data_IF_616855213282
#
_entry.id   IF_616855213282
#
_cell.length_a   1.000
_cell.length_b   1.000
_cell.length_c   1.000
_cell.angle_alpha   90.00
_cell.angle_beta   90.00
_cell.angle_gamma   90.00
#
_symmetry.space_group_name_H-M   'P 1'
#
loop_
_entity.id
_entity.type
_entity.pdbx_description
1 polymer ?
#
# COMPACT_ATOMS: atom_id res chain seq x y z
N UNK A 1 16.10 0.04 13.79
CA UNK A 1 15.42 -0.63 12.44
C UNK A 1 16.24 -2.18 11.93
N UNK A 2 17.21 -2.13 11.70
CA UNK A 2 17.77 -3.50 11.34
C UNK A 2 17.00 -5.00 12.20
N UNK A 3 17.18 -4.86 13.43
CA UNK A 3 16.96 -5.75 14.17
C UNK A 3 15.23 -5.90 14.06
N UNK A 4 14.86 -4.94 14.23
CA UNK A 4 12.97 -4.97 13.94
C UNK A 4 12.68 -5.43 12.58
N UNK A 5 13.01 -4.78 11.53
CA UNK A 5 13.29 -5.34 10.55
C UNK A 5 13.99 -6.78 9.82
N UNK A 6 14.51 -7.58 10.92
CA UNK A 6 15.17 -9.14 10.86
C UNK A 6 13.79 -9.64 11.69
N UNK A 7 13.06 -9.29 12.75
CA UNK A 7 11.69 -9.93 13.35
C UNK A 7 10.59 -9.56 12.64
N UNK A 8 10.19 -8.78 12.03
CA UNK A 8 9.21 -8.65 11.26
C UNK A 8 9.30 -9.25 10.03
N UNK A 9 10.17 -9.94 9.55
CA UNK A 9 10.74 -10.79 7.93
C UNK A 9 10.50 -12.15 8.68
N UNK A 10 10.32 -12.23 10.17
CA UNK A 10 10.64 -13.55 10.50
C UNK A 10 9.10 -14.10 10.23
N UNK A 11 8.65 -15.36 9.59
CA UNK A 11 7.48 -16.37 9.53
C UNK A 11 6.52 -16.07 10.82
N UNK A 12 7.41 -16.79 11.91
CA UNK A 12 6.71 -16.77 13.14
C UNK A 12 6.33 -15.71 13.67
N UNK A 13 7.36 -14.80 13.96
CA UNK A 13 6.78 -13.48 14.40
C UNK A 13 5.67 -12.63 13.56
N UNK A 14 5.77 -12.81 11.84
CA UNK A 14 4.44 -12.52 11.77
C UNK A 14 3.35 -13.25 12.04
N UNK A 15 3.17 -14.59 12.15
CA UNK A 15 2.05 -15.52 12.53
C UNK A 15 2.09 -14.78 13.79
N UNK A 16 2.56 -14.50 15.20
CA UNK A 16 2.18 -13.70 16.60
C UNK A 16 0.81 -12.63 15.90
N UNK A 17 2.18 -11.56 14.85
CA UNK A 17 1.13 -10.00 14.98
C UNK A 17 -0.68 -10.49 14.47
N UNK A 18 -0.56 -11.74 13.72
CA UNK A 18 -1.92 -12.00 12.91
C UNK A 18 -2.53 -12.60 14.15
N UNK A 19 -2.61 -13.32 14.68
CA UNK A 19 -2.95 -13.88 16.23
C UNK A 19 -3.66 -12.63 16.90
N UNK A 20 -2.43 -11.82 17.51
CA UNK A 20 -3.07 -10.71 18.68
C UNK A 20 -3.99 -9.88 17.74
N UNK A 21 -3.64 -9.39 16.71
CA UNK A 21 -4.60 -8.65 15.98
C UNK A 21 -5.79 -9.07 15.79
N UNK A 22 -6.42 -10.70 15.45
CA UNK A 22 -7.41 -11.26 15.58
C UNK A 22 -8.03 -11.14 17.08
N UNK A 23 -7.69 -11.66 18.14
CA UNK A 23 -7.34 -11.77 19.49
C UNK A 23 -8.05 -9.82 20.04
N UNK A 24 -7.16 -8.67 19.64
CA UNK A 24 -8.04 -7.74 19.82
C UNK A 24 -8.83 -7.07 18.95
N UNK A 25 -9.42 -7.87 18.25
CA UNK A 25 -10.60 -7.93 16.90
C UNK A 25 -10.47 -6.49 16.25
N UNK A 26 -9.09 -6.03 15.73
CA UNK A 26 -8.24 -5.30 14.65
C UNK A 26 -7.77 -5.71 13.77
N UNK A 27 -8.10 -6.83 13.44
CA UNK A 27 -7.35 -7.53 12.01
C UNK A 27 -7.74 -6.83 10.37
N UNK A 28 -8.86 -6.41 10.60
CA UNK A 28 -9.38 -5.26 9.22
C UNK A 28 -8.41 -4.18 9.02
N UNK A 29 -8.08 -3.73 10.16
CA UNK A 29 -7.53 -2.43 10.30
C UNK A 29 -6.35 -2.33 10.59
N UNK A 30 -5.91 -3.82 10.96
CA UNK A 30 -4.16 -3.92 11.66
C UNK A 30 -3.35 -2.77 10.45
N UNK A 31 -3.55 -3.57 8.64
CA UNK A 31 -2.97 -2.92 7.59
C UNK A 31 -2.12 -1.56 7.86
N UNK A 32 -3.42 -0.48 8.26
CA UNK A 32 -3.37 0.69 8.09
C UNK A 32 -2.22 0.94 9.29
N UNK A 33 -1.95 0.48 10.67
CA UNK A 33 -1.69 0.68 11.88
C UNK A 33 0.01 0.73 11.46
N UNK A 34 0.28 -1.00 10.53
CA UNK A 34 1.33 -1.28 10.08
C UNK A 34 2.03 -0.70 9.09
N UNK A 35 1.15 -0.01 8.34
CA UNK A 35 1.98 1.29 7.78
C UNK A 35 2.39 2.48 8.29
N UNK A 36 1.74 3.07 9.19
CA UNK A 36 1.95 3.74 10.08
C UNK A 36 2.78 4.06 10.49
N UNK A 37 3.52 2.84 11.17
CA UNK A 37 4.61 2.31 12.21
C UNK A 37 5.58 1.96 11.52
N UNK A 38 5.38 1.87 10.20
CA UNK A 38 6.58 0.99 9.46
C UNK A 38 7.12 1.94 8.62
N UNK A 39 6.45 2.86 7.80
CA UNK A 39 6.49 3.68 6.68
C UNK A 39 7.42 4.60 6.78
N UNK A 40 8.59 5.12 6.50
CA UNK A 40 8.97 6.39 6.13
C UNK A 40 9.61 7.01 4.89
N UNK A 41 9.98 8.22 4.43
CA UNK A 41 10.55 8.36 3.42
C UNK A 41 11.07 7.48 2.71
N UNK A 42 11.73 6.16 2.55
CA UNK A 42 12.49 5.33 2.05
C UNK A 42 11.05 4.03 1.87
N UNK A 43 9.98 4.17 1.84
CA UNK A 43 8.71 3.13 1.58
C UNK A 43 8.39 2.56 0.67
N UNK A 44 9.34 3.27 -0.60
CA UNK A 44 9.88 1.68 -1.80
C UNK A 44 10.46 1.15 -1.30
N UNK A 45 11.56 1.04 -1.11
CA UNK A 45 12.05 -0.07 0.00
C UNK A 45 11.57 -0.88 0.97
N UNK A 46 11.65 0.01 1.84
CA UNK A 46 10.62 -0.57 3.22
C UNK A 46 9.76 -2.01 2.55
N UNK A 47 8.48 -1.35 1.66
CA UNK A 47 7.72 -2.67 1.34
C UNK A 47 8.52 -3.98 0.84
N UNK A 48 9.36 -3.96 0.28
CA UNK A 48 10.73 -4.80 -0.14
C UNK A 48 10.99 -5.62 1.30
N UNK A 49 11.58 -5.10 1.68
CA UNK A 49 12.05 -5.43 3.19
C UNK A 49 10.83 -5.68 4.08
N UNK A 50 9.66 -5.79 4.33
CA UNK A 50 8.33 -6.06 4.82
C UNK A 50 7.72 -6.71 4.14
N UNK A 51 7.38 -6.99 2.59
CA UNK A 51 7.18 -8.30 2.11
C UNK A 51 6.20 -9.42 2.38
N UNK A 52 6.68 -10.01 3.50
CA UNK A 52 6.36 -11.04 3.83
C UNK A 52 4.61 -11.03 4.68
N UNK A 53 5.44 -9.69 5.98
CA UNK A 53 4.59 -9.14 6.87
C UNK A 53 3.08 -8.14 6.04
N UNK A 54 3.46 -7.71 5.14
CA UNK A 54 2.29 -7.12 4.45
C UNK A 54 1.55 -7.72 3.90
N UNK A 55 2.05 -8.68 2.87
CA UNK A 55 1.21 -9.70 2.26
C UNK A 55 0.81 -10.69 3.00
N UNK A 56 0.89 -10.90 4.12
CA UNK A 56 0.56 -11.89 4.83
C UNK A 56 -1.30 -11.22 5.62
N UNK A 57 -0.56 -9.64 6.06
CA UNK A 57 -2.28 -9.45 6.34
C UNK A 57 -2.66 -8.97 5.14
N UNK A 58 -2.60 -8.41 3.80
CA UNK A 58 -3.48 -8.16 2.91
C UNK A 58 -4.00 -8.89 1.94
N UNK A 59 -3.27 -10.23 1.81
CA UNK A 59 -3.70 -11.55 1.01
C UNK A 59 -5.04 -11.94 1.16
N UNK A 60 -5.49 -11.44 -0.47
CA UNK A 60 -6.99 -11.99 -0.81
C UNK A 60 -8.10 -11.27 0.36
N UNK A 61 -7.74 -10.06 0.62
CA UNK A 61 -8.61 -9.14 1.83
C UNK A 61 -8.37 -7.96 0.98
N UNK A 62 -9.41 -7.40 0.20
CA UNK A 62 -9.83 -5.74 0.02
C UNK A 62 -10.10 -4.85 0.67
N UNK A 63 -10.50 -5.22 1.85
CA UNK A 63 -10.85 -4.27 3.03
C UNK A 63 -9.43 -4.13 3.25
N UNK A 64 -8.84 -5.14 3.94
CA UNK A 64 -7.26 -4.95 4.20
C UNK A 64 -6.25 -4.63 3.61
N UNK A 65 -6.25 -4.07 2.10
CA UNK A 65 -5.74 -4.01 1.22
C UNK A 65 -6.46 -2.10 1.22
N UNK A 66 -7.04 -1.96 1.60
CA UNK A 66 -7.68 -0.42 1.07
C UNK A 66 -6.98 -0.03 2.37
N UNK A 67 -7.21 -0.52 3.47
CA UNK A 67 -6.50 0.27 4.77
C UNK A 67 -5.29 0.25 5.22
N UNK A 68 -4.25 -0.75 4.13
CA UNK A 68 -3.05 -0.22 3.82
C UNK A 68 -2.73 1.21 3.34
N UNK A 69 -3.75 1.26 2.02
CA UNK A 69 -3.47 2.51 1.70
C UNK A 69 -4.02 3.81 2.20
N UNK A 70 -4.95 3.28 2.81
CA UNK A 70 -5.57 4.94 3.73
C UNK A 70 -4.11 4.86 4.75
N UNK A 71 -3.94 4.15 4.73
CA UNK A 71 -2.51 3.94 6.06
C UNK A 71 -1.46 4.70 5.44
N UNK A 72 -0.52 4.80 4.03
CA UNK A 72 -0.03 5.08 3.58
C UNK A 72 0.01 6.72 3.40
N UNK A 73 -1.78 7.16 3.27
CA UNK A 73 -1.80 8.42 3.09
C UNK A 73 -1.47 9.02 4.42
N UNK A 74 -2.32 7.87 5.33
CA UNK A 74 -2.31 9.26 6.91
C UNK A 74 -0.50 9.29 7.47
N UNK A 75 0.05 8.32 6.86
CA UNK A 75 1.78 9.11 7.62
C UNK A 75 2.27 9.93 6.82
N UNK A 76 1.74 9.92 5.57
CA UNK A 76 2.64 11.40 4.21
C UNK A 76 1.36 12.25 4.96
N UNK A 77 0.43 12.55 5.34
CA UNK A 77 -0.25 13.60 6.01
C UNK A 77 0.68 13.83 7.52
N UNK A 78 0.62 12.93 7.85
CA UNK A 78 1.52 12.97 9.37
C UNK A 78 3.01 13.36 9.58
N UNK A 79 3.38 13.66 8.26
CA UNK A 79 5.32 13.86 7.92
C UNK A 79 5.37 14.67 6.92
N UNK A 80 5.91 15.48 7.62
CA UNK A 80 6.17 16.73 6.47
C UNK A 80 7.54 16.17 5.65
N UNK A 81 8.74 15.56 6.10
CA UNK A 81 9.43 15.13 5.26
C UNK A 81 9.32 13.98 4.18
N UNK A 82 7.99 13.54 4.53
CA UNK A 82 7.55 12.59 3.65
C UNK A 82 6.60 13.26 2.47
N UNK A 83 6.05 14.33 3.23
CA UNK A 83 5.39 15.31 1.97
C UNK A 83 6.17 15.65 1.11
N UNK A 84 7.46 16.22 1.62
CA UNK A 84 8.38 16.90 0.69
C UNK A 84 8.84 16.00 -0.36
N UNK A 85 9.37 14.67 -0.29
CA UNK A 85 9.91 13.34 -1.09
C UNK A 85 8.66 12.72 -1.55
N UNK A 86 7.54 12.26 -1.00
CA UNK A 86 6.82 11.32 -2.16
C UNK A 86 5.50 12.32 -2.80
N UNK A 87 5.24 13.61 -2.62
CA UNK A 87 4.09 14.02 -3.03
C UNK A 87 4.61 14.79 -4.57
N UNK A 88 4.67 13.83 -5.16
CA UNK A 88 5.20 14.14 -6.81
C UNK A 88 4.94 12.79 -7.23
N UNK A 89 4.65 12.58 -8.83
CA UNK A 89 3.95 11.70 -9.31
C UNK A 89 4.75 10.40 -9.19
N UNK A 90 6.32 11.00 -9.55
CA UNK A 90 7.19 9.43 -9.95
C UNK A 90 7.28 8.86 -8.48
N UNK A 91 7.44 9.71 -7.62
CA UNK A 91 7.43 8.72 -6.20
C UNK A 91 6.10 8.33 -5.44
N UNK A 92 5.14 8.64 -5.68
CA UNK A 92 3.96 7.96 -5.56
C UNK A 92 3.45 6.71 -6.42
N UNK A 93 3.67 6.84 -7.82
CA UNK A 93 3.65 5.77 -8.89
C UNK A 93 4.56 4.78 -8.65
N UNK A 94 5.77 5.20 -8.09
CA UNK A 94 6.52 4.18 -7.36
C UNK A 94 6.19 3.43 -6.25
N UNK A 95 5.44 4.00 -4.78
CA UNK A 95 5.01 3.01 -4.00
C UNK A 95 3.93 2.09 -4.41
N UNK A 96 3.16 2.54 -5.24
CA UNK A 96 1.86 2.01 -5.26
C UNK A 96 2.51 0.68 -6.86
N UNK A 97 3.65 0.86 -7.64
CA UNK A 97 4.14 -0.05 -8.32
C UNK A 97 4.80 -0.95 -7.60
N UNK A 98 5.23 -0.65 -6.51
CA UNK A 98 6.25 -1.94 -5.32
C UNK A 98 4.72 -2.68 -4.86
N UNK A 99 4.03 -1.84 -3.87
CA UNK A 99 2.88 -3.06 -3.74
C UNK A 99 2.54 -3.36 -5.11
N UNK A 100 2.21 -2.88 -6.10
CA UNK A 100 1.07 -3.85 -6.92
C UNK A 100 2.08 -5.05 -7.10
N UNK A 101 3.44 -4.91 -8.06
CA UNK A 101 4.48 -5.81 -8.28
C UNK A 101 4.62 -7.06 -7.15
N UNK A 102 4.28 -6.23 -5.57
CA UNK A 102 4.13 -7.80 -5.10
C UNK A 102 3.10 -8.46 -4.72
N UNK A 103 2.06 -8.33 -5.07
CA UNK A 103 1.06 -9.22 -5.05
C UNK A 103 0.11 -8.55 -3.27
N UNK A 104 0.59 -7.54 -3.14
CA UNK A 104 -0.01 -6.64 -1.65
C UNK A 104 -0.83 -6.01 -1.90
N UNK A 105 -1.09 -5.64 -3.31
CA UNK A 105 -2.75 -4.60 -3.04
C UNK A 105 -2.87 -4.97 -4.67
N UNK A 106 -4.51 -5.43 -4.78
CA UNK A 106 -4.96 -5.59 -5.90
C UNK A 106 -5.13 -4.57 -7.08
N UNK A 107 -5.08 -4.40 -8.70
CA UNK A 107 -6.08 -3.95 -9.26
C UNK A 107 -7.00 -3.16 -8.99
N UNK A 108 -7.82 -3.90 -8.60
CA UNK A 108 -9.32 -3.36 -7.89
C UNK A 108 -9.18 -2.93 -7.21
N UNK A 109 -8.52 -2.64 -6.16
CA UNK A 109 -8.77 -1.79 -4.35
C UNK A 109 -8.01 -0.95 -5.45
N UNK A 110 -6.94 -0.86 -5.87
CA UNK A 110 -6.26 0.46 -6.57
C UNK A 110 -6.96 1.95 -7.21
N UNK A 111 -7.70 0.75 -8.20
CA UNK A 111 -9.28 1.18 -8.58
C UNK A 111 -10.29 1.93 -7.90
N UNK A 112 -11.30 1.14 -7.04
CA UNK A 112 -12.15 1.77 -6.14
C UNK A 112 -11.54 2.13 -4.95
N UNK A 113 -9.90 2.75 -4.87
CA UNK A 113 -9.73 3.53 -3.68
C UNK A 113 -9.33 5.33 -4.73
N UNK A 114 -8.61 4.82 -5.59
CA UNK A 114 -8.73 6.07 -6.32
C UNK A 114 -10.25 6.85 -6.75
N UNK A 115 -11.25 6.35 -7.19
CA UNK A 115 -12.76 6.80 -6.99
C UNK A 115 -13.60 6.97 -6.29
N UNK A 116 -12.98 6.77 -4.92
CA UNK A 116 -13.59 6.73 -3.53
C UNK A 116 -12.33 7.77 -2.88
N UNK A 117 -12.25 9.12 -2.93
CA UNK A 117 -11.78 10.21 -2.12
C UNK A 117 -12.18 10.09 -0.93
N UNK A 118 -11.40 10.00 0.35
CA UNK A 118 -11.74 9.40 2.11
C UNK A 118 -11.14 10.56 2.33
N UNK A 119 -11.95 11.41 3.29
CA UNK A 119 -10.98 12.97 3.89
C UNK A 119 -11.03 12.82 5.58
N UNK A 120 -11.98 11.47 5.97
CA UNK A 120 -12.05 11.68 7.24
C UNK A 120 -10.65 11.25 8.16
N UNK A 121 -10.02 10.81 7.71
CA UNK A 121 -8.66 10.56 8.45
C UNK A 121 -6.92 11.38 7.63
N UNK A 122 -7.32 11.93 6.82
CA UNK A 122 -6.13 13.44 6.59
C UNK A 122 -6.92 14.64 5.70
N UNK A 123 -6.22 15.55 5.85
CA UNK A 123 -6.24 16.45 5.14
C UNK A 123 -6.90 16.73 3.57
N UNK A 124 -7.71 17.01 3.09
CA UNK A 124 -8.58 16.98 1.46
C UNK A 124 -7.07 17.38 0.66
N UNK A 125 -6.42 18.77 1.23
CA UNK A 125 -5.64 19.16 0.58
C UNK A 125 -4.39 18.05 0.05
N UNK A 126 -3.86 17.38 0.59
CA UNK A 126 -2.96 16.01 0.99
C UNK A 126 -3.81 15.05 0.11
N UNK A 127 -4.90 14.34 0.33
CA UNK A 127 -5.45 13.48 -0.09
C UNK A 127 -5.62 13.69 -1.82
N UNK A 128 -6.43 15.19 -2.12
CA UNK A 128 -6.07 15.52 -3.77
C UNK A 128 -5.21 15.41 -4.27
N UNK A 129 -4.04 15.91 -3.16
CA UNK A 129 -2.67 15.57 -4.22
C UNK A 129 -2.26 13.94 -4.66
N UNK A 130 -2.26 13.36 -3.90
CA UNK A 130 -1.56 12.05 -3.63
C UNK A 130 -2.45 11.01 -4.48
N UNK A 131 -3.92 11.81 -5.04
CA UNK A 131 -4.71 11.00 -6.26
C UNK A 131 -4.06 11.99 -7.44
N UNK A 132 -3.43 12.92 -7.38
CA UNK A 132 -3.29 13.45 -8.48
C UNK A 132 -1.99 12.82 -9.14
N UNK A 133 -0.93 12.95 -7.81
CA UNK A 133 -0.15 12.19 -8.17
C UNK A 133 0.24 10.44 -8.60
N UNK A 134 -1.17 9.90 -8.54
CA UNK A 134 -1.46 8.32 -8.70
C UNK A 134 -2.14 8.47 -9.80
N UNK A 135 -2.68 9.66 -10.43
CA UNK A 135 -2.98 9.00 -12.25
C UNK A 135 -1.96 8.57 -13.16
N UNK A 136 -0.94 8.88 -13.05
CA UNK A 136 0.12 7.89 -14.09
C UNK A 136 -0.02 6.52 -14.07
N UNK A 137 -0.08 6.14 -12.80
CA UNK A 137 0.18 4.77 -12.62
C UNK A 137 -1.33 4.07 -12.18
N UNK A 138 -2.29 4.79 -12.05
CA UNK A 138 -3.77 4.20 -12.57
C UNK A 138 -4.03 3.97 -14.39
N UNK A 139 -3.60 4.80 -14.95
CA UNK A 139 -3.72 4.88 -16.19
C UNK A 139 -3.03 3.69 -16.74
N UNK A 140 -1.45 3.49 -16.24
CA UNK A 140 -0.54 2.48 -16.06
C UNK A 140 -1.14 0.83 -16.20
N UNK A 141 -2.12 0.68 -14.92
CA UNK A 141 -2.77 -0.17 -14.57
C UNK A 141 -3.41 -0.61 -15.60
N UNK A 142 -4.45 0.30 -16.24
CA UNK A 142 -5.19 0.06 -17.29
C UNK A 142 -5.26 -0.39 -18.93
N UNK A 143 -3.87 0.15 -18.81
CA UNK A 143 -2.63 -0.42 -20.28
C UNK A 143 -1.83 -1.13 -19.97
N UNK A 144 -1.36 -1.88 -18.81
CA UNK A 144 -1.10 -3.86 -18.81
C UNK A 144 -2.39 -4.39 -18.93
N UNK A 145 -3.84 -4.18 -18.04
CA UNK A 145 -4.53 -5.50 -18.05
C UNK A 145 -4.78 -5.33 -19.95
N UNK A 146 -4.92 -4.19 -20.35
CA UNK A 146 -5.80 -4.27 -21.68
C UNK A 146 -4.76 -5.23 -22.72
N UNK A 147 -3.54 -5.00 -22.30
CA UNK A 147 -2.35 -5.56 -23.09
C UNK A 147 -2.37 -6.80 -22.74
N UNK A 148 -2.69 -8.03 -21.74
CA UNK A 148 -2.79 -8.94 -21.60
C UNK A 148 -4.04 -9.74 -21.94
N UNK A 149 -4.49 -9.49 -22.78
CA UNK A 149 -5.82 -10.06 -23.95
C UNK A 149 -5.94 -10.32 -25.27
N UNK A 150 -4.61 -9.52 -25.73
CA UNK A 150 -4.16 -9.66 -27.28
C UNK A 150 -3.41 -10.74 -27.37
N UNK A 151 -2.87 -11.88 -26.95
CA UNK A 151 -1.77 -12.27 -27.56
C UNK A 151 -2.10 -14.21 -27.32
N UNK A 152 -3.57 -14.66 -27.46
CA UNK A 152 -4.23 -15.70 -27.53
C UNK A 152 -4.94 -16.28 -28.80
N UNK A 153 -4.16 -15.63 -30.01
CA UNK A 153 -5.14 -15.88 -31.46
C UNK A 153 -3.95 -15.69 -32.82
N UNK A 154 -2.92 -16.45 -32.62
CA UNK A 154 -2.09 -16.73 -33.53
C UNK A 154 -1.54 -18.26 -33.21
N UNK A 155 -2.62 -19.07 -34.10
CA UNK A 155 -1.60 -20.29 -34.38
C UNK A 155 -2.16 -21.67 -33.87
#
# INVERSE_FOLDING_TARGET
>A
RKKLANQLSDPISVQELIIEAEQLNIIEKAPFYIAKCLFTDQIVKEIGVYRMLLYQFCTKNTTRQRFLLDGIEAIINENEEMQEKLLNTEDISKVFYELYQKDIVSEEVFYHWHEQESTELIDESIATKIRNCAKKFIEWLRTAEEGSDEDDDRY
#
